data_IF_512041133796
#
_entry.id   IF_512041133796
#
_cell.length_a   1.000
_cell.length_b   1.000
_cell.length_c   1.000
_cell.angle_alpha   90.00
_cell.angle_beta   90.00
_cell.angle_gamma   90.00
#
_symmetry.space_group_name_H-M   'P 1'
#
loop_
_entity.id
_entity.type
_entity.pdbx_description
1 polymer ?
#
# COMPACT_ATOMS: atom_id res chain seq x y z
N UNK A 1 17.51 -68.90 -11.48
CA UNK A 1 16.40 -68.67 -13.13
C UNK A 1 16.34 -67.31 -12.76
N UNK A 2 17.53 -66.24 -13.47
CA UNK A 2 17.07 -64.91 -13.48
C UNK A 2 15.91 -64.34 -14.48
N UNK A 3 15.02 -63.78 -13.62
CA UNK A 3 13.93 -63.36 -14.80
C UNK A 3 13.97 -62.08 -15.72
N UNK A 4 14.28 -62.81 -16.67
CA UNK A 4 14.59 -61.27 -17.65
C UNK A 4 13.70 -60.22 -18.00
N UNK A 5 13.51 -59.01 -17.26
CA UNK A 5 12.75 -58.03 -17.31
C UNK A 5 12.70 -57.58 -18.82
N UNK A 6 12.69 -58.03 -19.72
CA UNK A 6 12.55 -57.17 -21.47
C UNK A 6 12.23 -55.80 -20.87
N UNK A 7 13.25 -54.40 -20.93
CA UNK A 7 12.28 -53.43 -21.39
C UNK A 7 11.96 -53.49 -22.78
N UNK A 8 10.57 -52.93 -22.88
CA UNK A 8 9.67 -52.69 -24.24
C UNK A 8 10.52 -52.14 -25.22
N UNK A 9 10.55 -52.46 -25.97
CA UNK A 9 11.68 -51.94 -27.34
C UNK A 9 10.62 -51.31 -27.57
N UNK A 10 11.50 -49.72 -27.43
CA UNK A 10 11.05 -48.47 -28.12
C UNK A 10 11.69 -48.58 -29.43
N UNK A 11 10.93 -49.09 -30.24
CA UNK A 11 11.59 -49.29 -32.02
C UNK A 11 10.91 -47.98 -32.88
N UNK A 12 11.55 -47.47 -33.51
CA UNK A 12 11.29 -46.67 -34.29
C UNK A 12 10.07 -45.31 -34.44
N UNK A 13 11.29 -44.33 -34.47
CA UNK A 13 10.33 -42.78 -35.01
C UNK A 13 9.19 -42.75 -35.77
N UNK A 14 8.89 -44.01 -36.21
CA UNK A 14 7.32 -43.76 -36.64
C UNK A 14 6.27 -44.54 -36.02
N UNK A 15 6.63 -45.39 -34.72
CA UNK A 15 5.85 -45.81 -33.74
C UNK A 15 5.34 -44.68 -33.14
N UNK A 16 6.23 -43.80 -32.52
CA UNK A 16 6.25 -42.52 -31.40
C UNK A 16 5.35 -41.27 -32.92
N UNK A 17 5.50 -41.52 -33.60
CA UNK A 17 4.78 -40.46 -34.39
C UNK A 17 3.40 -40.94 -34.62
N UNK A 18 3.22 -42.44 -35.16
CA UNK A 18 1.90 -43.06 -35.15
C UNK A 18 0.81 -42.76 -33.58
N UNK A 19 1.94 -42.60 -32.54
CA UNK A 19 1.20 -42.49 -31.39
C UNK A 19 1.01 -41.02 -30.82
N UNK A 20 1.52 -40.10 -31.44
CA UNK A 20 1.33 -38.67 -31.82
C UNK A 20 0.02 -38.43 -32.63
N UNK A 21 0.03 -39.52 -33.53
CA UNK A 21 -1.18 -38.87 -34.57
C UNK A 21 -2.42 -39.81 -33.97
N UNK A 22 -2.63 -41.01 -33.18
CA UNK A 22 -3.63 -41.28 -32.39
C UNK A 22 -4.12 -40.60 -31.49
N UNK A 23 -2.78 -39.88 -30.78
CA UNK A 23 -3.56 -38.76 -29.19
C UNK A 23 -3.86 -37.51 -30.19
N UNK A 24 -3.68 -36.93 -31.29
CA UNK A 24 -4.41 -35.55 -32.04
C UNK A 24 -5.78 -36.21 -32.18
N UNK A 25 -5.86 -36.93 -32.93
CA UNK A 25 -7.25 -37.99 -33.89
C UNK A 25 -8.26 -38.26 -32.50
N UNK A 26 -7.25 -38.46 -31.45
CA UNK A 26 -8.27 -39.14 -30.35
C UNK A 26 -9.53 -37.76 -29.33
N UNK A 27 -10.53 -37.86 -29.94
CA UNK A 27 -12.02 -36.97 -28.89
C UNK A 27 -11.70 -36.35 -27.93
N UNK A 28 -11.12 -37.88 -26.81
CA UNK A 28 -10.86 -37.71 -25.64
C UNK A 28 -9.75 -36.81 -25.65
N UNK A 29 -8.76 -36.66 -25.95
CA UNK A 29 -7.65 -35.73 -25.64
C UNK A 29 -8.04 -34.12 -25.96
N UNK A 30 -9.08 -34.03 -27.26
CA UNK A 30 -9.90 -32.53 -27.29
C UNK A 30 -10.50 -32.84 -26.39
N UNK A 31 -11.12 -32.68 -25.58
CA UNK A 31 -12.16 -33.01 -24.43
C UNK A 31 -11.32 -32.68 -23.26
N UNK A 32 -10.63 -32.83 -23.12
CA UNK A 32 -9.68 -32.64 -21.88
C UNK A 32 -9.02 -31.63 -21.62
N UNK A 33 -8.46 -31.02 -22.81
CA UNK A 33 -7.70 -29.85 -23.06
C UNK A 33 -8.97 -28.76 -23.31
N UNK A 34 -9.74 -29.35 -23.84
CA UNK A 34 -10.84 -28.28 -24.18
C UNK A 34 -11.30 -27.81 -22.59
N UNK A 35 -11.84 -28.90 -21.50
CA UNK A 35 -12.09 -28.85 -20.43
C UNK A 35 -10.92 -28.00 -19.12
N UNK A 36 -9.84 -28.70 -19.89
CA UNK A 36 -8.86 -27.57 -18.71
C UNK A 36 -8.44 -25.88 -19.35
N UNK A 37 -8.67 -25.97 -20.75
CA UNK A 37 -8.66 -24.18 -21.22
C UNK A 37 -10.11 -23.62 -21.25
N UNK A 38 -11.06 -24.62 -20.65
CA UNK A 38 -12.23 -23.55 -20.60
C UNK A 38 -12.05 -22.87 -19.26
N UNK A 39 -12.91 -21.41 -19.47
CA UNK A 39 -12.50 -20.39 -18.44
C UNK A 39 -11.07 -19.85 -17.80
N UNK A 40 -10.08 -20.13 -19.18
CA UNK A 40 -9.06 -19.41 -18.25
C UNK A 40 -8.70 -18.08 -19.58
N UNK A 41 -8.76 -17.11 -18.53
CA UNK A 41 -8.49 -16.06 -19.71
C UNK A 41 -6.99 -15.62 -19.57
N UNK A 42 -6.42 -15.24 -20.64
CA UNK A 42 -5.08 -15.05 -20.97
C UNK A 42 -4.98 -14.09 -21.60
N UNK A 43 -4.38 -12.95 -20.43
CA UNK A 43 -4.40 -11.25 -20.96
C UNK A 43 -3.86 -11.18 -22.33
N UNK A 44 -4.10 -10.32 -23.34
CA UNK A 44 -3.73 -10.34 -24.58
C UNK A 44 -2.43 -9.15 -23.85
N UNK A 45 -1.38 -10.12 -24.80
CA UNK A 45 0.24 -9.00 -24.46
C UNK A 45 0.17 -7.95 -25.09
N UNK A 46 0.74 -7.12 -24.36
CA UNK A 46 0.55 -5.48 -24.96
C UNK A 46 1.43 -5.67 -26.05
N UNK A 47 0.86 -4.96 -27.34
CA UNK A 47 1.80 -4.16 -28.37
C UNK A 47 3.10 -3.66 -28.08
N UNK A 48 3.82 -3.46 -29.22
CA UNK A 48 5.52 -3.45 -28.91
C UNK A 48 5.19 -1.41 -29.08
N UNK A 49 4.40 -1.21 -29.64
CA UNK A 49 3.93 0.06 -29.33
C UNK A 49 3.56 0.53 -28.07
N UNK A 50 2.74 0.19 -27.82
CA UNK A 50 2.49 0.10 -26.48
C UNK A 50 3.90 0.20 -25.21
N UNK A 51 3.46 -0.86 -24.92
CA UNK A 51 5.34 -1.14 -24.34
C UNK A 51 6.16 -0.10 -24.65
N UNK A 52 6.33 0.62 -25.78
CA UNK A 52 7.24 1.38 -26.25
C UNK A 52 6.94 2.83 -25.47
N UNK A 53 5.70 3.54 -25.50
CA UNK A 53 4.94 4.49 -25.03
C UNK A 53 5.33 4.55 -23.17
N UNK A 54 4.84 3.16 -22.64
CA UNK A 54 4.81 3.04 -21.47
C UNK A 54 6.60 3.56 -21.10
N UNK A 55 7.35 2.76 -21.72
CA UNK A 55 8.45 3.33 -21.19
C UNK A 55 8.65 4.50 -21.68
N UNK A 56 9.00 5.34 -22.98
CA UNK A 56 9.05 6.66 -22.67
C UNK A 56 8.36 7.29 -21.65
N UNK A 57 7.10 7.22 -21.31
CA UNK A 57 6.59 7.36 -20.08
C UNK A 57 7.00 7.28 -19.11
N UNK A 58 7.69 6.17 -18.86
CA UNK A 58 8.52 6.65 -17.27
C UNK A 58 9.60 6.74 -17.43
N UNK A 59 10.52 7.31 -18.56
CA UNK A 59 11.82 8.40 -18.88
C UNK A 59 11.31 9.31 -18.73
N UNK A 60 10.35 10.37 -19.37
CA UNK A 60 10.07 11.52 -18.88
C UNK A 60 9.08 12.08 -18.07
N UNK A 61 8.50 11.14 -17.24
CA UNK A 61 8.11 11.72 -15.90
C UNK A 61 8.60 12.35 -14.96
N UNK A 62 8.40 13.24 -15.15
CA UNK A 62 8.67 14.50 -14.41
C UNK A 62 8.91 13.96 -12.61
N UNK A 63 7.46 13.66 -12.21
CA UNK A 63 7.23 13.47 -10.74
C UNK A 63 8.81 11.71 -10.57
N UNK A 64 9.02 11.19 -11.40
CA UNK A 64 9.75 10.13 -11.09
C UNK A 64 12.01 11.49 -11.31
N UNK A 65 11.66 12.06 -12.60
CA UNK A 65 12.99 12.79 -12.38
C UNK A 65 13.08 13.51 -10.79
N UNK A 66 11.76 14.48 -10.95
CA UNK A 66 11.83 15.20 -9.60
C UNK A 66 12.15 14.07 -7.95
N UNK A 67 11.52 12.86 -8.52
CA UNK A 67 11.86 11.89 -7.13
C UNK A 67 13.22 11.53 -7.24
N UNK A 68 14.39 11.14 -8.27
CA UNK A 68 16.02 10.53 -8.29
C UNK A 68 16.37 12.02 -7.92
N UNK A 69 16.19 13.23 -8.07
CA UNK A 69 16.96 14.50 -7.72
C UNK A 69 16.99 14.51 -6.15
N UNK A 70 15.72 14.58 -5.83
CA UNK A 70 15.48 14.94 -4.20
C UNK A 70 16.07 13.73 -3.70
N UNK A 71 16.03 12.32 -4.33
CA UNK A 71 17.02 11.72 -3.59
C UNK A 71 18.48 11.46 -3.23
N UNK A 72 19.15 12.18 -4.69
CA UNK A 72 20.61 12.33 -5.07
C UNK A 72 20.89 13.91 -4.34
N UNK A 73 20.06 14.65 -3.86
CA UNK A 73 19.93 15.84 -2.62
C UNK A 73 20.22 15.69 -1.35
N UNK A 74 19.40 14.45 -0.97
CA UNK A 74 19.23 13.75 0.17
C UNK A 74 21.00 13.44 0.46
N UNK A 75 21.40 13.26 -0.12
CA UNK A 75 22.51 11.63 -0.22
C UNK A 75 23.66 13.11 -0.39
N UNK A 76 23.49 14.02 -1.05
CA UNK A 76 24.73 15.15 -0.76
C UNK A 76 25.42 15.29 0.76
N UNK A 77 26.47 15.53 0.69
CA UNK A 77 27.27 15.56 1.73
C UNK A 77 26.73 16.77 2.36
N UNK A 78 26.41 18.12 1.53
CA UNK A 78 26.29 19.27 2.41
C UNK A 78 24.78 18.95 3.37
N UNK A 79 24.28 18.22 3.05
CA UNK A 79 22.65 17.55 3.38
C UNK A 79 22.81 16.98 4.46
N UNK A 80 23.80 16.49 4.88
CA UNK A 80 23.98 15.33 6.11
C UNK A 80 24.82 15.65 6.85
N UNK A 81 25.47 17.17 6.82
CA UNK A 81 25.46 18.06 7.39
C UNK A 81 25.20 18.14 8.81
N UNK A 82 25.68 18.57 10.10
CA UNK A 82 24.62 18.94 10.86
C UNK A 82 23.77 20.32 10.92
N UNK A 83 23.01 20.66 10.79
CA UNK A 83 22.12 22.16 10.72
C UNK A 83 23.04 22.69 11.64
N UNK A 84 23.89 23.89 10.89
CA UNK A 84 23.72 25.08 11.54
C UNK A 84 22.84 25.97 12.14
N UNK A 85 23.18 26.57 13.32
CA UNK A 85 22.31 28.10 14.01
C UNK A 85 21.19 28.90 12.89
N UNK A 86 22.57 29.40 12.16
CA UNK A 86 21.38 30.09 11.01
C UNK A 86 20.59 28.89 10.30
N UNK A 87 20.86 28.19 9.62
CA UNK A 87 20.47 26.98 8.84
C UNK A 87 18.83 26.95 9.70
N UNK A 88 18.76 26.67 10.92
CA UNK A 88 17.48 25.99 11.67
C UNK A 88 16.80 27.62 11.68
N UNK A 89 17.72 28.58 12.48
CA UNK A 89 16.89 29.86 12.28
C UNK A 89 16.68 30.23 10.99
N UNK A 90 16.84 30.15 10.03
CA UNK A 90 16.28 30.38 8.45
C UNK A 90 15.42 29.56 8.46
N UNK A 91 14.95 28.84 8.39
CA UNK A 91 14.10 27.29 8.47
C UNK A 91 12.65 27.96 9.37
N UNK A 92 12.89 28.35 10.32
CA UNK A 92 11.57 28.90 11.37
C UNK A 92 11.20 29.81 10.69
N UNK A 93 12.06 30.76 10.50
CA UNK A 93 11.32 32.06 9.89
C UNK A 93 10.69 31.58 8.65
N UNK A 94 10.97 30.40 7.42
CA UNK A 94 10.49 30.58 6.32
C UNK A 94 8.89 29.87 7.16
N UNK A 95 9.19 29.06 7.46
CA UNK A 95 8.00 28.10 8.14
C UNK A 95 7.23 29.26 8.64
N UNK A 96 7.24 30.35 9.53
CA UNK A 96 6.37 31.42 9.92
C UNK A 96 5.94 31.93 8.95
N UNK A 97 6.55 32.37 7.89
CA UNK A 97 5.97 33.67 6.98
C UNK A 97 4.99 32.56 5.84
N UNK A 98 5.16 30.94 5.81
CA UNK A 98 5.24 30.32 4.72
C UNK A 98 3.30 30.96 5.32
N UNK A 99 2.52 30.91 4.55
CA UNK A 99 0.87 30.98 3.51
C UNK A 99 0.14 29.68 4.08
N UNK A 100 1.04 28.52 3.52
CA UNK A 100 0.53 27.29 3.48
C UNK A 100 0.69 26.76 5.08
N UNK A 101 1.60 27.08 5.71
CA UNK A 101 1.53 26.26 6.94
C UNK A 101 0.78 26.89 7.79
N UNK A 102 1.00 28.65 7.71
CA UNK A 102 -0.71 29.30 8.55
C UNK A 102 -1.46 28.93 8.13
N UNK A 103 -2.05 28.88 7.49
CA UNK A 103 -3.65 27.91 6.67
C UNK A 103 -4.13 27.07 7.17
N UNK A 104 -3.04 26.02 7.48
CA UNK A 104 -2.74 24.28 7.53
C UNK A 104 -3.13 24.60 9.56
N UNK A 105 -2.62 25.55 10.02
CA UNK A 105 -2.35 25.91 11.42
C UNK A 105 -4.01 25.97 11.51
N UNK A 106 -4.71 27.32 11.00
CA UNK A 106 -5.64 28.05 11.21
C UNK A 106 -7.25 26.73 10.99
N UNK A 107 -6.78 25.95 9.84
CA UNK A 107 -8.20 25.14 9.84
C UNK A 107 -8.10 24.21 10.73
N UNK A 108 -6.31 23.91 11.74
CA UNK A 108 -6.34 22.85 12.30
C UNK A 108 -6.62 23.07 14.09
N UNK A 109 -6.77 24.51 14.46
CA UNK A 109 -6.96 25.26 14.98
C UNK A 109 -8.45 26.00 15.48
N UNK A 110 -9.06 25.88 13.96
CA UNK A 110 -10.75 25.86 13.74
C UNK A 110 -11.25 25.10 14.25
N UNK A 111 -11.98 25.47 15.73
CA UNK A 111 -13.02 24.61 16.31
C UNK A 111 -12.27 24.13 17.73
N UNK A 112 -11.22 24.52 18.14
CA UNK A 112 -10.67 24.01 19.19
C UNK A 112 -10.56 24.97 20.28
N UNK A 113 -12.00 25.20 20.76
CA UNK A 113 -12.36 26.58 21.71
C UNK A 113 -11.15 26.02 23.12
N UNK A 114 -11.08 26.91 23.90
CA UNK A 114 -10.28 26.48 25.52
C UNK A 114 -11.67 26.37 26.15
N UNK A 115 -12.92 27.14 25.85
CA UNK A 115 -14.34 26.82 26.30
C UNK A 115 -14.57 25.72 26.54
N UNK A 116 -14.30 24.71 25.47
CA UNK A 116 -15.42 23.13 25.40
C UNK A 116 -14.29 22.85 26.17
N UNK A 117 -13.18 22.73 26.51
CA UNK A 117 -12.20 21.99 27.56
C UNK A 117 -12.03 23.04 28.81
N UNK A 118 -12.90 23.08 29.53
CA UNK A 118 -13.32 24.13 30.78
C UNK A 118 -13.37 22.84 31.80
N UNK A 119 -12.09 22.89 32.32
CA UNK A 119 -12.13 21.69 33.56
C UNK A 119 -13.19 22.22 34.61
N UNK A 120 -13.95 21.51 35.00
CA UNK A 120 -15.54 21.48 36.03
C UNK A 120 -14.67 22.09 37.30
N UNK A 121 -14.85 23.78 37.98
CA UNK A 121 -14.27 23.93 38.75
C UNK A 121 -14.49 23.12 40.10
N UNK A 122 -13.15 23.22 40.91
CA UNK A 122 -13.50 22.63 41.96
C UNK A 122 -14.61 22.78 42.83
N UNK A 123 -14.73 23.64 43.38
CA UNK A 123 -16.09 24.36 44.43
C UNK A 123 -17.65 23.56 43.35
N UNK A 124 -17.57 23.52 42.00
CA UNK A 124 -18.95 22.88 41.05
C UNK A 124 -18.82 21.40 41.22
N UNK A 125 -17.33 20.64 41.50
CA UNK A 125 -17.28 19.68 42.21
C UNK A 125 -17.48 18.57 43.26
N UNK A 126 -17.06 19.84 44.45
CA UNK A 126 -17.51 19.76 45.77
C UNK A 126 -19.21 19.98 46.14
N UNK A 127 -19.14 20.63 45.34
CA UNK A 127 -21.02 21.08 45.46
C UNK A 127 -21.91 19.97 45.08
N UNK A 128 -21.66 19.42 43.92
CA UNK A 128 -22.29 18.08 43.05
C UNK A 128 -22.04 16.47 44.03
N UNK A 129 -20.92 16.88 44.99
CA UNK A 129 -20.15 15.75 45.82
C UNK A 129 -21.68 15.74 47.30
N UNK A 130 -21.46 16.78 47.68
CA UNK A 130 -22.21 17.40 49.19
C UNK A 130 -23.58 17.02 48.76
N UNK A 131 -24.44 17.39 47.44
CA UNK A 131 -25.38 17.02 47.12
C UNK A 131 -25.75 15.87 46.86
N UNK A 132 -24.68 15.31 46.28
CA UNK A 132 -24.97 13.64 46.12
C UNK A 132 -25.11 12.36 47.39
N UNK A 133 -24.32 13.04 48.33
CA UNK A 133 -24.30 12.69 50.00
C UNK A 133 -25.86 12.84 50.75
N UNK A 134 -26.11 14.00 50.70
CA UNK A 134 -27.45 14.49 50.91
C UNK A 134 -28.90 13.97 50.44
N UNK A 135 -28.99 13.73 49.16
CA UNK A 135 -29.72 12.71 48.65
C UNK A 135 -30.09 11.63 49.16
N UNK A 136 -29.17 10.71 49.73
CA UNK A 136 -28.80 9.47 49.98
C UNK A 136 -29.49 9.84 51.80
N UNK A 137 -29.04 10.79 52.62
CA UNK A 137 -29.26 10.80 54.04
C UNK A 137 -30.80 11.20 54.17
N UNK A 138 -31.51 12.11 53.39
CA UNK A 138 -33.16 12.04 52.94
C UNK A 138 -33.84 11.28 53.10
N UNK A 139 -33.44 9.79 52.36
CA UNK A 139 -34.47 8.37 52.42
C UNK A 139 -34.60 8.07 53.81
N UNK A 140 -33.34 8.37 54.95
CA UNK A 140 -33.24 7.67 56.14
C UNK A 140 -33.48 8.04 57.37
N UNK A 141 -34.19 9.41 57.23
CA UNK A 141 -34.63 10.33 58.59
C UNK A 141 -36.21 10.56 58.57
N UNK A 142 -36.85 9.66 58.76
CA UNK A 142 -38.41 9.52 58.96
C UNK A 142 -38.47 8.82 59.65
#
# INVERSE_FOLDING_TARGET
IKRVFLKPVIEDKNMELARKCTELISNVHYKEEYEKSKGRWTHVPDTAQLTHMKNISALISDAKYKAKAKKELSNSFYQQMPATIDSVFAKEIMNLQSKVLYKKKYDAEKGKSNYAQMKELPDVKHAMEISKHQSNVSIFSV
#
